data_IF_296610696887
#
_entry.id   IF_296610696887
#
_cell.length_a   1.000
_cell.length_b   1.000
_cell.length_c   1.000
_cell.angle_alpha   90.00
_cell.angle_beta   90.00
_cell.angle_gamma   90.00
#
_symmetry.space_group_name_H-M   'P 1'
#
loop_
_entity.id
_entity.type
_entity.pdbx_description
1 polymer ?
#
# COMPACT_ATOMS: atom_id res chain seq x y z
N UNK A 1 23.42 -19.28 -7.10
CA UNK A 1 23.48 -18.69 -5.63
C UNK A 1 22.53 -18.64 -5.20
N UNK A 2 22.18 -19.54 -3.96
CA UNK A 2 20.83 -19.25 -3.43
C UNK A 2 21.01 -18.00 -1.95
N UNK A 3 21.13 -17.00 -2.99
CA UNK A 3 21.18 -15.73 -1.80
C UNK A 3 19.91 -15.22 -1.34
N UNK A 4 18.66 -15.96 -0.87
CA UNK A 4 17.74 -15.61 -0.24
C UNK A 4 17.97 -14.97 1.73
N UNK A 5 18.64 -14.15 2.00
CA UNK A 5 18.56 -13.25 3.07
C UNK A 5 17.41 -12.40 2.96
N UNK A 6 16.14 -13.34 3.54
CA UNK A 6 15.00 -13.15 4.11
C UNK A 6 14.54 -12.15 4.63
N UNK A 7 13.83 -11.08 4.45
CA UNK A 7 13.38 -10.20 5.33
C UNK A 7 12.13 -10.01 5.45
N UNK A 8 11.74 -10.27 6.89
CA UNK A 8 10.27 -10.27 7.54
C UNK A 8 10.00 -8.74 8.35
N UNK A 9 8.99 -9.21 7.92
CA UNK A 9 8.48 -6.90 8.65
C UNK A 9 7.08 -7.39 9.43
N UNK A 10 6.99 -7.06 10.59
CA UNK A 10 5.97 -7.21 11.41
C UNK A 10 5.02 -5.47 10.75
N UNK A 11 3.73 -6.06 10.70
CA UNK A 11 2.88 -4.08 10.78
C UNK A 11 3.07 -3.65 12.09
N UNK A 12 3.07 -2.43 11.47
CA UNK A 12 2.64 -1.34 12.82
C UNK A 12 1.19 -0.83 13.09
N UNK A 13 0.80 -1.44 12.52
CA UNK A 13 -0.59 -1.00 12.38
C UNK A 13 -2.03 -1.12 11.10
N UNK A 14 -2.99 -0.65 10.71
CA UNK A 14 -3.68 -1.29 10.36
C UNK A 14 -4.67 -0.01 9.37
N UNK A 15 -4.90 -0.02 8.32
CA UNK A 15 -4.98 1.19 7.61
C UNK A 15 -6.76 0.79 7.09
N UNK A 16 -7.71 1.92 7.67
CA UNK A 16 -9.21 1.44 7.62
C UNK A 16 -9.67 2.59 6.55
N UNK A 17 -10.13 2.19 5.63
CA UNK A 17 -10.81 2.90 3.98
C UNK A 17 -11.97 2.19 4.04
N UNK A 18 -12.69 3.49 3.59
CA UNK A 18 -14.32 3.24 2.65
C UNK A 18 -14.68 2.30 1.58
N UNK A 19 -13.64 1.60 1.25
CA UNK A 19 -13.86 0.26 0.47
C UNK A 19 -14.06 -1.12 0.88
N UNK A 20 -15.40 -1.57 0.49
CA UNK A 20 -15.78 -2.80 0.88
C UNK A 20 -15.61 -3.55 -0.31
N UNK A 21 -14.55 -3.41 -1.35
CA UNK A 21 -14.02 -4.16 -2.26
C UNK A 21 -12.75 -3.92 -3.32
N UNK A 22 -12.30 -4.68 -3.75
CA UNK A 22 -10.96 -4.38 -4.68
C UNK A 22 -12.00 -3.56 -6.33
N UNK A 23 -12.58 -4.11 -6.47
CA UNK A 23 -14.13 -3.07 -7.36
C UNK A 23 -13.98 -1.72 -7.19
N UNK A 24 -14.42 -1.17 -5.72
CA UNK A 24 -14.49 0.14 -5.63
C UNK A 24 -13.46 0.89 -5.03
N UNK A 25 -12.38 0.07 -4.96
CA UNK A 25 -10.93 0.91 -4.73
C UNK A 25 -10.46 1.85 -6.14
N UNK A 26 -10.30 3.28 -5.71
CA UNK A 26 -9.85 4.00 -6.67
C UNK A 26 -8.40 3.56 -7.53
N UNK A 27 -8.26 3.46 -8.50
CA UNK A 27 -6.50 3.59 -9.39
C UNK A 27 -5.85 4.11 -8.76
N UNK A 28 -5.96 5.22 -8.47
CA UNK A 28 -5.02 5.99 -7.54
C UNK A 28 -6.07 6.61 -6.52
N UNK A 29 -5.62 6.54 -4.83
CA UNK A 29 -6.30 7.53 -4.15
C UNK A 29 -6.60 8.73 -4.31
N UNK A 30 -5.48 9.77 -4.74
CA UNK A 30 -6.50 11.25 -5.22
C UNK A 30 -7.23 11.20 -5.40
N UNK A 31 -7.84 10.28 -6.69
CA UNK A 31 -8.97 10.52 -7.54
C UNK A 31 -10.22 9.31 -7.18
N UNK A 32 -10.29 8.92 -5.83
CA UNK A 32 -11.37 8.76 -5.34
C UNK A 32 -12.39 9.78 -4.86
N UNK A 33 -14.12 9.96 -4.63
CA UNK A 33 -14.58 10.83 -3.87
C UNK A 33 -14.83 9.98 -2.35
N UNK A 34 -15.49 10.70 -1.42
CA UNK A 34 -15.35 10.23 -0.20
C UNK A 34 -14.64 9.39 0.30
N UNK A 35 -13.13 9.21 -0.09
CA UNK A 35 -12.11 8.12 0.53
C UNK A 35 -11.47 8.26 1.99
N UNK A 36 -11.46 9.42 2.55
CA UNK A 36 -11.56 9.20 3.91
C UNK A 36 -11.01 8.53 4.75
N UNK A 37 -9.96 8.01 4.96
CA UNK A 37 -9.70 6.92 5.75
C UNK A 37 -8.92 7.38 6.83
N UNK A 38 -8.42 6.20 8.07
CA UNK A 38 -7.33 6.31 9.22
C UNK A 38 -6.44 5.06 9.11
N UNK A 39 -5.78 5.55 9.59
CA UNK A 39 -4.56 4.52 9.70
C UNK A 39 -4.52 4.34 12.07
N UNK A 40 -4.54 2.94 11.96
CA UNK A 40 -4.91 2.52 13.21
C UNK A 40 -3.58 2.10 13.42
N UNK A 41 -2.84 2.45 14.30
CA UNK A 41 -1.00 2.32 14.92
C UNK A 41 -0.96 1.59 16.53
N UNK A 42 -0.43 0.64 15.90
CA UNK A 42 -0.71 -0.61 17.39
C UNK A 42 0.21 0.16 18.76
N UNK A 43 -0.59 -0.41 19.89
CA UNK A 43 -0.20 0.18 21.38
C UNK A 43 1.46 0.69 21.80
N UNK A 44 1.98 -0.38 21.00
CA UNK A 44 3.53 -0.69 21.32
C UNK A 44 4.27 0.22 20.38
N UNK A 45 3.79 0.88 19.14
CA UNK A 45 4.48 1.96 18.31
C UNK A 45 4.00 3.01 18.73
N UNK A 46 3.02 3.20 19.32
CA UNK A 46 2.52 5.43 19.55
C UNK A 46 3.17 6.12 19.90
N UNK A 47 4.15 5.64 20.70
CA UNK A 47 5.13 6.80 20.79
C UNK A 47 5.87 7.26 19.99
N UNK A 48 5.92 6.42 18.93
CA UNK A 48 6.44 6.92 17.32
C UNK A 48 5.70 7.74 16.79
N UNK A 49 4.93 7.96 17.23
CA UNK A 49 3.89 9.43 16.36
C UNK A 49 3.86 11.02 16.59
N UNK A 50 4.72 11.29 17.79
CA UNK A 50 5.18 12.38 18.30
C UNK A 50 6.05 12.87 17.50
N UNK A 51 5.63 14.71 17.04
CA UNK A 51 5.81 15.18 16.21
C UNK A 51 5.93 14.77 14.77
N UNK A 52 4.43 13.96 14.51
CA UNK A 52 3.96 13.58 13.65
C UNK A 52 2.87 15.09 12.74
N UNK A 53 2.61 15.30 13.88
CA UNK A 53 1.40 16.74 13.77
C UNK A 53 1.83 17.73 13.36
N UNK A 54 3.54 17.73 13.33
CA UNK A 54 3.88 19.12 12.09
C UNK A 54 3.97 18.92 11.16
N UNK A 55 3.87 17.74 10.16
CA UNK A 55 3.80 17.44 8.64
C UNK A 55 2.16 17.13 8.19
N UNK A 56 2.19 18.23 6.91
CA UNK A 56 0.56 18.24 6.17
C UNK A 56 0.58 17.19 5.25
N UNK A 57 1.78 16.21 5.48
CA UNK A 57 1.82 14.73 4.65
C UNK A 57 2.33 13.92 5.01
N UNK A 58 2.37 12.28 5.04
CA UNK A 58 3.27 11.31 4.77
C UNK A 58 3.16 10.49 3.97
N UNK A 59 3.96 9.66 4.17
CA UNK A 59 4.06 8.36 2.83
C UNK A 59 3.53 7.08 4.43
N UNK A 60 2.90 6.46 3.31
CA UNK A 60 2.22 4.66 3.84
C UNK A 60 2.76 3.97 3.06
N UNK A 61 3.64 3.38 3.44
CA UNK A 61 4.29 1.88 3.04
C UNK A 61 3.33 0.86 3.57
N UNK A 62 2.41 0.13 2.91
CA UNK A 62 1.58 -1.03 3.50
C UNK A 62 1.78 -2.24 2.44
N UNK A 63 1.57 -3.31 2.70
CA UNK A 63 1.72 -4.39 2.23
C UNK A 63 -0.09 -4.91 1.82
N UNK A 64 0.24 -5.01 0.50
CA UNK A 64 -0.76 -5.31 -0.25
C UNK A 64 -0.97 -7.12 -0.04
N UNK A 65 -1.69 -7.57 1.18
CA UNK A 65 -2.35 -8.64 1.82
C UNK A 65 -3.16 -9.89 1.08
N UNK A 66 -3.50 -9.15 0.23
CA UNK A 66 -4.31 -10.08 -0.72
C UNK A 66 -4.21 -10.44 -2.33
N UNK A 67 -2.29 -9.82 -2.08
CA UNK A 67 -1.56 -10.24 -3.80
C UNK A 67 -0.54 -11.38 -3.39
N UNK A 68 -1.09 -12.57 -3.73
CA UNK A 68 -0.67 -13.82 -3.56
C UNK A 68 -0.02 -14.27 -4.38
N UNK A 69 0.33 -13.82 -5.48
CA UNK A 69 1.31 -14.42 -6.66
C UNK A 69 1.40 -13.14 -7.88
N UNK A 70 2.27 -13.30 -8.39
CA UNK A 70 3.33 -12.32 -9.61
C UNK A 70 3.97 -12.81 -10.99
N UNK A 71 3.33 -11.89 -11.70
CA UNK A 71 4.04 -12.27 -12.53
C UNK A 71 5.12 -10.67 -13.07
N UNK A 72 6.25 -11.35 -13.88
CA UNK A 72 7.40 -10.21 -14.02
C UNK A 72 7.27 -9.13 -15.15
N UNK A 73 5.79 -9.36 -15.92
CA UNK A 73 5.43 -8.95 -17.15
C UNK A 73 3.85 -8.79 -17.10
N UNK A 74 3.19 -7.68 -17.28
CA UNK A 74 1.77 -7.47 -16.51
C UNK A 74 1.88 -6.25 -17.58
N UNK A 75 0.15 -6.53 -18.14
CA UNK A 75 -0.76 -5.56 -18.83
C UNK A 75 -1.30 -5.20 -18.21
N UNK A 76 -1.52 -3.10 -17.90
CA UNK A 76 -2.36 -2.30 -16.99
C UNK A 76 -3.35 -1.72 -17.59
N UNK A 77 -4.38 -1.55 -17.39
CA UNK A 77 -5.46 -1.25 -18.18
C UNK A 77 -5.29 0.28 -19.08
N UNK A 78 -3.91 1.20 -18.13
CA UNK A 78 -4.09 2.11 -18.98
C UNK A 78 -2.63 2.29 -20.61
N UNK A 79 -2.18 1.26 -20.42
CA UNK A 79 -1.17 1.25 -21.50
C UNK A 79 -1.66 -0.18 -22.53
N UNK A 80 -2.28 -0.96 -22.76
CA UNK A 80 -2.81 -2.03 -23.79
C UNK A 80 -1.50 -2.73 -24.17
N UNK A 81 -0.42 -2.97 -23.34
CA UNK A 81 1.07 -3.22 -23.85
C UNK A 81 1.62 -4.24 -22.68
N UNK A 82 2.62 -5.03 -22.95
CA UNK A 82 3.38 -5.70 -21.69
C UNK A 82 4.33 -5.13 -21.53
N UNK A 83 4.15 -4.96 -20.15
CA UNK A 83 5.70 -3.98 -19.13
C UNK A 83 6.03 -4.74 -18.16
N UNK A 84 7.38 -4.78 -18.22
CA UNK A 84 8.01 -4.88 -16.37
C UNK A 84 7.23 -4.73 -15.66
N UNK A 85 7.50 -5.36 -14.34
CA UNK A 85 6.78 -4.65 -13.19
C UNK A 85 6.87 -3.61 -12.48
N UNK A 86 8.08 -3.54 -12.61
CA UNK A 86 9.20 -2.37 -12.26
C UNK A 86 9.10 -1.20 -13.06
N UNK A 87 8.64 -1.20 -14.19
CA UNK A 87 7.86 -0.08 -14.82
C UNK A 87 6.63 0.58 -14.73
N UNK A 88 5.50 -0.17 -13.80
CA UNK A 88 4.30 0.16 -14.11
C UNK A 88 3.53 -0.04 -12.60
N UNK A 89 2.95 0.60 -11.96
CA UNK A 89 2.42 0.61 -10.61
C UNK A 89 0.72 0.31 -10.94
#
# INVERSE_FOLDING_TARGET
MDNKNIIEFSPVGIIHTPFDGKEKIPHQGRFGENNDGWVEIFPEFAEGLSGLESFSHIYLLFHFHHSTDFSLIQITPRHHQSKGVFAIR
#
